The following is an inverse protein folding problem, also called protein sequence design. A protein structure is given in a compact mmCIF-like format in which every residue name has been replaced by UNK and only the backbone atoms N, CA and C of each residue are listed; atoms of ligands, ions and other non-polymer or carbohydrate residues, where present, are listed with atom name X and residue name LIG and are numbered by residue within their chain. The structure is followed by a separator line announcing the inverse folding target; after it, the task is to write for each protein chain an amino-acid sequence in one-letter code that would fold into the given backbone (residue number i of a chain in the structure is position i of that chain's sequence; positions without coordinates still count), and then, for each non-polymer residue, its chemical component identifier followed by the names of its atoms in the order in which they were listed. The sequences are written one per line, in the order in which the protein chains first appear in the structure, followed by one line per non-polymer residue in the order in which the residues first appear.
data_IF_676083786887
#
_entry.id   IF_676083786887
#
_cell.length_a   1.000
_cell.length_b   1.000
_cell.length_c   1.000
_cell.angle_alpha   90.00
_cell.angle_beta   90.00
_cell.angle_gamma   90.00
#
_symmetry.space_group_name_H-M   'P 1'
#
loop_
_entity.id
_entity.type
_entity.pdbx_description
1 polymer ?
#
# COMPACT_ATOMS: atom_id res chain seq x y z
N UNK A 1 -10.47 21.21 -2.47
CA UNK A 1 -9.37 20.84 -1.13
C UNK A 1 -9.70 19.95 -0.36
N UNK A 2 -10.62 19.59 0.37
CA UNK A 2 -11.28 18.53 1.32
C UNK A 2 -11.13 17.23 0.37
N UNK A 3 -11.61 17.17 -0.69
CA UNK A 3 -11.62 16.06 -1.00
C UNK A 3 -10.24 15.73 -1.89
N UNK A 4 -9.57 16.32 -2.42
CA UNK A 4 -7.89 15.89 -1.82
C UNK A 4 -7.05 15.87 -1.03
N UNK A 5 -7.62 16.22 -0.31
CA UNK A 5 -6.76 15.51 1.24
C UNK A 5 -7.47 14.41 1.32
N UNK A 6 -8.93 13.92 1.73
CA UNK A 6 -9.65 13.05 1.52
C UNK A 6 -9.04 11.81 0.72
N UNK A 7 -8.96 11.77 -0.84
CA UNK A 7 -8.22 10.96 -1.54
C UNK A 7 -7.03 10.55 -1.12
N UNK A 8 -6.20 11.62 -0.98
CA UNK A 8 -4.53 11.60 -0.41
C UNK A 8 -4.66 10.39 0.97
N UNK A 9 -5.63 10.45 2.05
CA UNK A 9 -5.79 9.73 3.16
C UNK A 9 -5.64 8.50 2.64
N UNK A 10 -6.93 8.16 2.09
CA UNK A 10 -7.67 6.87 1.79
C UNK A 10 -6.64 6.21 0.75
N UNK A 11 -5.34 6.95 -0.02
CA UNK A 11 -4.94 6.19 -1.10
C UNK A 11 -3.85 5.42 -0.43
N UNK A 12 -3.32 6.82 0.61
CA UNK A 12 -2.02 6.24 1.52
C UNK A 12 -2.19 4.79 2.20
N UNK A 13 -3.58 4.66 2.81
CA UNK A 13 -3.60 3.90 3.43
C UNK A 13 -4.33 2.68 2.45
N UNK A 14 -4.42 2.74 1.26
CA UNK A 14 -4.23 1.07 0.60
C UNK A 14 -2.92 0.86 0.06
N UNK A 15 -2.05 2.20 -0.01
CA UNK A 15 -1.12 2.14 -0.21
C UNK A 15 -0.53 1.24 0.79
N UNK A 16 -0.50 1.77 2.00
CA UNK A 16 0.51 1.36 3.28
C UNK A 16 0.05 -0.12 3.22
N UNK A 17 -1.32 -0.78 2.83
CA UNK A 17 -2.43 -2.00 2.68
C UNK A 17 -0.91 -2.75 1.84
N UNK A 18 -0.95 -2.53 0.77
CA UNK A 18 -0.57 -3.43 0.05
C UNK A 18 0.76 -3.68 0.33
N UNK A 19 1.93 -2.41 0.68
CA UNK A 19 3.17 -2.15 1.54
C UNK A 19 3.26 -3.26 2.16
N UNK A 20 2.38 -3.81 3.61
CA UNK A 20 2.49 -4.36 4.24
C UNK A 20 1.82 -6.02 3.84
N UNK A 21 1.31 -5.95 2.97
CA UNK A 21 0.97 -7.38 2.50
C UNK A 21 2.22 -7.89 1.58
N UNK A 22 3.07 -6.88 0.91
CA UNK A 22 4.30 -7.53 0.11
C UNK A 22 5.38 -7.87 0.96
N UNK A 23 5.32 -6.69 2.08
CA UNK A 23 6.43 -7.51 3.21
C UNK A 23 6.61 -9.02 4.06
N UNK A 24 5.23 -9.35 3.97
CA UNK A 24 4.03 -10.47 4.68
C UNK A 24 4.54 -11.25 3.39
N UNK A 25 4.25 -11.29 2.38
CA UNK A 25 4.41 -12.47 1.17
C UNK A 25 5.75 -12.92 1.04
N UNK A 26 6.76 -11.52 1.59
CA UNK A 26 8.09 -12.05 1.02
C UNK A 26 8.55 -12.69 2.50
N UNK A 27 8.13 -12.25 3.64
CA UNK A 27 8.47 -13.44 4.76
C UNK A 27 8.19 -14.59 4.72
N UNK A 28 6.91 -14.78 4.16
CA UNK A 28 6.77 -15.93 4.30
C UNK A 28 7.45 -16.89 2.45
N UNK A 29 7.49 -16.73 1.79
CA UNK A 29 8.53 -16.91 0.71
C UNK A 29 10.02 -16.97 0.81
N UNK A 30 10.96 -16.24 2.06
CA UNK A 30 12.16 -16.74 2.61
C UNK A 30 11.74 -17.73 3.69
N UNK A 31 10.77 -17.83 4.49
CA UNK A 31 10.61 -19.46 5.61
C UNK A 31 10.44 -19.90 4.72
N UNK A 32 9.88 -20.23 3.25
CA UNK A 32 9.26 -21.54 2.63
C UNK A 32 10.82 -22.06 2.27
N UNK A 33 11.42 -21.23 1.74
CA UNK A 33 12.88 -21.31 0.95
C UNK A 33 14.22 -21.86 2.01
N UNK A 34 13.71 -22.12 3.49
CA UNK A 34 14.80 -22.72 4.53
C UNK A 34 15.80 -21.57 4.57
N UNK A 35 15.34 -20.41 3.57
CA UNK A 35 16.34 -19.27 4.23
C UNK A 35 16.32 -18.55 5.35
N UNK A 36 16.38 -19.27 6.74
CA UNK A 36 16.03 -18.47 7.98
C UNK A 36 17.32 -17.40 8.15
N UNK A 37 16.35 -16.25 7.41
CA UNK A 37 16.59 -14.71 8.21
C UNK A 37 16.81 -15.04 9.73
N UNK A 38 18.18 -15.70 9.93
CA UNK A 38 19.08 -15.72 11.41
C UNK A 38 19.04 -14.28 12.08
N UNK A 39 18.23 -14.25 13.00
CA UNK A 39 18.81 -13.10 13.67
C UNK A 39 17.14 -12.74 13.82
N UNK A 40 16.38 -12.38 14.76
CA UNK A 40 15.79 -11.57 15.19
C UNK A 40 16.34 -10.27 15.63
N UNK A 41 16.80 -9.32 14.65
CA UNK A 41 17.61 -8.28 15.01
C UNK A 41 16.68 -7.08 15.23
N UNK A 42 17.35 -6.81 16.85
CA UNK A 42 16.70 -6.35 18.00
C UNK A 42 16.96 -4.89 17.16
N UNK A 43 16.13 -4.66 17.10
CA UNK A 43 15.32 -2.90 15.92
C UNK A 43 14.14 -3.23 15.21
N UNK A 44 13.78 -1.79 15.16
CA UNK A 44 12.19 -1.79 14.42
C UNK A 44 12.40 -2.63 12.75
N UNK A 45 11.06 -3.34 12.83
CA UNK A 45 11.20 -3.90 11.59
C UNK A 45 10.35 -3.39 10.53
N UNK A 46 10.75 -3.63 9.33
CA UNK A 46 9.84 -3.03 8.63
C UNK A 46 8.32 -2.58 8.09
N UNK A 47 8.11 -4.13 9.27
CA UNK A 47 6.39 -4.32 9.73
C UNK A 47 6.10 -3.35 10.60
N UNK A 48 7.01 -3.13 11.60
CA UNK A 48 6.48 -2.38 12.46
C UNK A 48 6.46 -0.77 12.14
N UNK A 49 7.31 -0.46 11.09
CA UNK A 49 7.48 1.02 10.39
C UNK A 49 6.38 1.40 10.22
N UNK A 50 5.73 0.19 8.97
CA UNK A 50 4.48 0.47 8.41
C UNK A 50 2.62 0.23 9.11
N UNK A 51 3.47 -0.98 9.93
CA UNK A 51 2.05 -0.42 11.31
C UNK A 51 1.87 0.46 11.96
N UNK A 52 3.24 1.55 12.00
CA UNK A 52 2.85 2.60 12.97
C UNK A 52 2.42 3.86 12.23
N UNK A 53 3.01 3.81 10.71
CA UNK A 53 2.64 4.77 9.65
C UNK A 53 0.90 4.59 9.40
N UNK A 54 0.08 2.89 9.13
CA UNK A 54 -0.89 2.78 9.17
C UNK A 54 -1.84 2.91 10.38
N UNK A 55 -1.19 3.25 11.56
CA UNK A 55 -1.99 3.58 12.49
C UNK A 55 -2.10 5.23 12.31
N UNK A 56 -1.20 5.92 12.08
CA UNK A 56 -0.88 7.32 11.66
C UNK A 56 -1.91 7.67 11.09
N UNK A 57 -2.19 6.96 9.70
CA UNK A 57 -3.39 7.25 8.99
C UNK A 57 -4.61 7.32 9.13
N UNK A 58 -4.81 5.99 9.74
CA UNK A 58 -5.95 5.55 10.55
C UNK A 58 -6.37 6.81 11.71
N UNK A 59 -5.37 7.99 12.29
CA UNK A 59 -5.61 9.20 13.32
C UNK A 59 -5.86 10.34 12.50
N UNK A 60 -5.45 9.93 11.27
CA UNK A 60 -5.52 11.16 10.79
C UNK A 60 -6.37 11.01 9.76
N UNK A 61 -7.58 10.19 9.29
CA UNK A 61 -8.98 9.76 8.89
C UNK A 61 -9.50 10.23 9.92
N UNK A 62 -9.25 9.82 11.20
CA UNK A 62 -10.69 10.33 12.29
C UNK A 62 -10.22 11.69 12.28
N UNK A 63 -9.35 12.15 12.51
CA UNK A 63 -9.25 13.91 12.47
C UNK A 63 -9.79 14.32 11.26
N UNK A 64 -8.91 13.76 10.17
CA UNK A 64 -9.90 14.82 9.31
C UNK A 64 -11.69 14.49 8.82
N UNK A 65 -12.25 13.36 9.69
CA UNK A 65 -13.40 12.92 9.54
C UNK A 65 -14.28 14.32 10.53
N UNK A 66 -13.33 14.89 10.89
CA UNK A 66 -14.50 15.97 12.35
C UNK A 66 -13.83 17.02 11.65
N UNK A 67 -12.76 17.29 10.55
CA UNK A 67 -12.76 18.29 9.85
C UNK A 67 -13.82 18.71 9.34
N UNK A 68 -13.87 17.58 8.18
CA UNK A 68 -15.00 17.47 7.34
C UNK A 68 -16.54 17.32 7.68
N UNK A 69 -16.35 17.22 8.71
CA UNK A 69 -18.06 16.70 9.18
C UNK A 69 -19.06 17.98 8.76
N UNK A 70 -18.66 19.35 9.40
CA UNK A 70 -19.82 20.12 9.04
C UNK A 70 -19.90 20.74 7.35
N UNK A 71 -19.06 20.25 6.51
CA UNK A 71 -19.46 20.45 5.13
C UNK A 71 -20.02 19.37 4.49
N UNK A 72 -20.37 18.48 5.32
CA UNK A 72 -20.83 16.85 4.78
C UNK A 72 -22.78 17.36 4.94
N UNK A 73 -23.46 16.44 3.77
CA UNK A 73 -25.00 17.00 4.07
C UNK A 73 -25.64 16.29 5.15
N UNK A 74 -26.16 16.82 6.08
CA UNK A 74 -27.26 16.37 7.15
C UNK A 74 -27.62 15.14 6.69
N UNK A 75 -27.58 13.76 7.55
CA UNK A 75 -28.53 12.43 7.28
C UNK A 75 -27.74 11.40 6.51
N UNK A 76 -26.32 11.79 5.84
CA UNK A 76 -25.63 10.50 5.14
C UNK A 76 -24.35 10.12 6.09
N UNK A 77 -23.73 10.63 7.19
CA UNK A 77 -23.13 10.30 7.87
C UNK A 77 -22.63 9.35 9.38
N UNK A 78 -24.10 9.45 9.85
CA UNK A 78 -24.50 8.12 10.87
C UNK A 78 -25.17 6.90 10.51
N UNK A 79 -23.51 5.81 10.24
CA UNK A 79 -24.36 4.66 10.09
C UNK A 79 -25.06 4.67 11.35
N UNK A 80 -26.20 4.91 11.84
CA UNK A 80 -27.14 4.88 12.75
C UNK A 80 -27.13 3.67 13.48
N UNK A 81 -26.41 3.46 14.47
CA UNK A 81 -26.17 2.22 15.59
C UNK A 81 -27.87 1.40 15.94
N UNK A 82 -27.99 1.17 14.89
CA UNK A 82 -29.49 0.69 15.12
C UNK A 82 -29.33 -0.74 15.60
N UNK A 83 -29.39 -0.81 16.71
CA UNK A 83 -28.89 -2.16 17.82
C UNK A 83 -30.05 -2.51 17.42
N UNK A 84 -30.67 -3.26 16.45
CA UNK A 84 -31.93 -4.05 15.76
C UNK A 84 -31.98 -4.48 14.61
N UNK A 85 -31.45 -3.96 13.68
CA UNK A 85 -32.45 -4.72 12.04
C UNK A 85 -30.94 -5.73 12.43
N UNK A 86 -31.08 -6.63 12.40
CA UNK A 86 -30.65 -8.35 12.00
C UNK A 86 -31.08 -9.36 11.05
N UNK A 87 -32.21 -8.51 10.19
CA UNK A 87 -32.72 -9.32 8.64
C UNK A 87 -32.77 -8.16 7.86
N UNK A 88 -32.87 -8.47 6.82
CA UNK A 88 -33.32 -7.96 5.49
C UNK A 88 -31.94 -7.31 4.29
N UNK A 89 -30.47 -7.85 4.53
CA UNK A 89 -29.03 -7.66 3.52
C UNK A 89 -28.58 -9.12 3.44
N UNK A 90 -29.15 -10.16 3.73
CA UNK A 90 -28.14 -11.31 3.41
C UNK A 90 -28.19 -11.95 1.85
N UNK A 91 -29.39 -11.31 0.78
CA UNK A 91 -29.65 -12.34 -0.03
C UNK A 91 -28.99 -11.55 -1.71
N UNK A 92 -28.37 -10.51 -1.26
CA UNK A 92 -27.88 -10.05 -2.39
C UNK A 92 -25.92 -9.73 -2.51
N UNK A 93 -25.28 -10.61 -1.44
CA UNK A 93 -24.00 -10.82 -0.87
C UNK A 93 -23.60 -12.03 -1.47
N UNK A 94 -24.53 -13.24 -1.70
CA UNK A 94 -23.81 -14.68 -2.26
C UNK A 94 -22.77 -14.82 -3.21
N UNK A 95 -22.51 -13.57 -3.73
CA UNK A 95 -21.39 -13.87 -5.50
C UNK A 95 -19.83 -13.43 -4.87
N UNK A 96 -19.45 -12.64 -3.72
CA UNK A 96 -18.33 -12.14 -3.61
C UNK A 96 -17.67 -13.36 -2.32
N UNK A 97 -16.59 -13.96 -2.37
CA UNK A 97 -15.93 -14.51 -1.32
C UNK A 97 -15.45 -14.00 -0.28
N UNK A 98 -16.27 -14.72 0.87
CA UNK A 98 -15.82 -14.60 2.26
C UNK A 98 -14.78 -14.49 3.03
N UNK A 99 -14.20 -13.07 2.54
CA UNK A 99 -12.91 -12.30 2.63
C UNK A 99 -13.55 -11.37 4.15
N UNK A 100 -14.73 -11.54 5.31
CA UNK A 100 -14.34 -10.30 5.94
C UNK A 100 -14.10 -8.90 6.22
N UNK A 101 -15.10 -8.25 5.38
CA UNK A 101 -15.12 -6.36 5.33
C UNK A 101 -15.17 -6.10 6.87
N UNK A 102 -14.03 -5.63 7.52
CA UNK A 102 -14.29 -5.20 8.55
C UNK A 102 -15.14 -4.42 9.15
N UNK A 103 -15.79 -3.85 9.91
CA UNK A 103 -16.97 -2.83 10.50
C UNK A 103 -16.47 -1.47 10.08
N UNK A 104 -14.94 -1.51 10.05
CA UNK A 104 -14.27 -0.06 9.53
C UNK A 104 -14.58 0.33 8.08
N UNK A 105 -14.10 -0.68 7.18
CA UNK A 105 -13.96 -0.80 6.18
C UNK A 105 -15.60 -0.43 5.23
N UNK A 106 -16.79 -0.78 5.91
CA UNK A 106 -18.00 -0.69 5.56
C UNK A 106 -18.60 0.29 5.66
N UNK A 107 -17.80 1.29 6.99
CA UNK A 107 -17.92 2.23 7.38
C UNK A 107 -17.22 3.40 6.53
N UNK A 108 -16.07 3.31 6.08
CA UNK A 108 -15.73 3.99 5.05
C UNK A 108 -16.09 3.61 3.92
N UNK A 109 -16.32 2.84 3.44
CA UNK A 109 -17.03 2.77 2.01
C UNK A 109 -18.12 3.77 1.57
N UNK A 110 -19.54 3.33 2.98
CA UNK A 110 -20.83 4.23 3.17
C UNK A 110 -20.03 5.84 3.35
N UNK A 111 -18.43 5.99 3.97
CA UNK A 111 -18.72 7.69 4.00
C UNK A 111 -18.23 8.23 2.65
N UNK A 112 -17.18 7.18 1.70
CA UNK A 112 -17.08 7.04 0.54
C UNK A 112 -18.03 7.79 -0.35
N UNK A 113 -19.46 7.74 0.07
CA UNK A 113 -20.42 7.91 -0.73
C UNK A 113 -21.25 9.55 0.06
N UNK A 114 -20.68 10.13 1.06
CA UNK A 114 -20.99 11.37 1.68
C UNK A 114 -20.70 12.39 0.77
N UNK A 115 -22.04 13.07 0.23
CA UNK A 115 -22.03 13.92 -0.58
C UNK A 115 -21.59 15.75 0.30
N UNK A 116 -20.56 16.82 -0.25
CA UNK A 116 -20.56 18.07 0.52
C UNK A 116 -21.65 18.51 0.20
N UNK A 117 -22.32 19.67 1.14
CA UNK A 117 -22.75 20.86 1.08
C UNK A 117 -22.38 21.98 0.01
N UNK A 118 -23.51 22.26 -0.54
CA UNK A 118 -23.43 23.94 -1.51
C UNK A 118 -22.65 24.42 -0.37
N UNK A 119 -21.49 25.17 -0.99
CA UNK A 119 -20.85 26.38 -0.68
C UNK A 119 -21.46 27.58 -0.27
N UNK A 120 -21.79 27.71 1.08
CA UNK A 120 -22.51 29.12 1.28
C UNK A 120 -21.25 30.17 2.17
N UNK A 121 -21.63 31.48 2.21
CA UNK A 121 -20.80 31.86 3.20
C UNK A 121 -20.34 31.90 4.19
N UNK A 122 -21.63 31.03 4.55
CA UNK A 122 -21.38 30.55 6.55
C UNK A 122 -20.55 29.42 5.99
N UNK A 123 -20.04 28.76 5.39
CA UNK A 123 -19.12 27.61 5.34
C UNK A 123 -17.80 28.30 4.46
N UNK A 124 -17.46 28.97 3.91
CA UNK A 124 -16.75 29.54 3.55
C UNK A 124 -15.53 30.18 5.12
N UNK A 125 -16.61 31.32 5.87
CA UNK A 125 -16.15 31.44 7.09
C UNK A 125 -15.77 30.49 8.20
N UNK A 126 -16.41 28.86 7.69
CA UNK A 126 -16.46 28.14 8.50
C UNK A 126 -14.83 26.99 8.37
N UNK A 127 -14.69 27.28 6.86
CA UNK A 127 -13.51 26.93 6.44
C UNK A 127 -12.01 27.64 6.63
N UNK A 128 -12.27 28.90 7.07
CA UNK A 128 -10.97 29.75 6.99
C UNK A 128 -10.78 29.17 8.43
N UNK A 129 -11.47 28.75 9.29
CA UNK A 129 -11.04 28.15 11.08
C UNK A 129 -10.72 26.45 10.97
N UNK A 130 -11.00 26.21 9.83
CA UNK A 130 -10.52 24.79 9.98
C UNK A 130 -9.35 24.71 8.94
N UNK A 131 -8.96 25.81 8.04
CA UNK A 131 -7.80 25.74 6.90
C UNK A 131 -6.64 25.23 7.64
N UNK A 132 -6.38 25.50 9.00
CA UNK A 132 -5.07 25.54 9.57
C UNK A 132 -4.75 24.07 9.58
N UNK A 133 -6.11 23.03 10.18
CA UNK A 133 -5.98 21.99 10.36
C UNK A 133 -5.64 21.27 9.63
N UNK A 134 -6.84 21.31 8.57
CA UNK A 134 -6.49 20.88 7.21
C UNK A 134 -4.85 20.77 6.16
N UNK A 135 -4.85 22.14 6.30
CA UNK A 135 -3.68 22.18 5.78
C UNK A 135 -1.82 21.11 6.77
N UNK A 136 -2.07 20.99 8.70
CA UNK A 136 -1.71 20.63 9.16
C UNK A 136 -1.77 18.41 9.05
N UNK A 137 -2.92 18.33 8.66
CA UNK A 137 -3.60 16.65 8.23
C UNK A 137 -2.62 16.79 7.02
N UNK A 138 -2.68 17.45 5.68
CA UNK A 138 -2.11 17.44 4.65
C UNK A 138 -0.33 17.53 4.34
N UNK A 139 0.10 18.05 5.38
CA UNK A 139 1.78 18.01 5.99
C UNK A 139 1.87 16.75 6.33
N UNK A 140 1.55 16.37 7.09
CA UNK A 140 1.65 14.92 7.78
C UNK A 140 1.19 13.85 6.89
N UNK A 141 0.42 13.54 6.19
CA UNK A 141 0.11 12.71 5.30
C UNK A 141 1.67 13.19 4.10
N UNK A 142 1.76 13.98 3.48
CA UNK A 142 3.10 13.72 2.78
C UNK A 142 4.22 13.74 3.85
N UNK A 143 4.18 13.67 5.06
CA UNK A 143 5.89 13.22 5.38
C UNK A 143 5.04 11.70 5.56
N UNK A 144 3.99 11.06 5.09
CA UNK A 144 4.30 9.48 5.73
C UNK A 144 4.60 9.08 4.01
N UNK A 145 3.76 9.89 2.87
CA UNK A 145 4.13 9.28 1.58
C UNK A 145 5.51 9.02 1.26
N UNK A 146 6.34 10.29 1.70
CA UNK A 146 7.65 10.12 1.37
C UNK A 146 8.41 9.34 2.08
N UNK A 147 8.04 9.06 3.67
CA UNK A 147 8.73 7.99 4.47
C UNK A 147 8.49 6.49 3.22
N UNK A 148 6.86 6.04 3.10
CA UNK A 148 6.52 5.04 2.45
C UNK A 148 7.52 4.89 1.18
N UNK A 149 7.38 6.02 0.59
CA UNK A 149 8.46 5.73 -1.14
C UNK A 149 9.75 5.78 -0.92
N UNK A 150 10.23 6.38 0.24
CA UNK A 150 12.05 5.84 0.56
C UNK A 150 11.84 4.33 0.87
N UNK A 151 10.82 3.79 1.24
CA UNK A 151 11.02 2.25 2.05
C UNK A 151 10.76 1.62 1.00
N UNK A 152 9.76 1.94 -0.14
CA UNK A 152 9.81 1.17 -1.60
C UNK A 152 10.92 1.34 -2.81
N UNK A 153 11.69 2.36 -2.88
CA UNK A 153 12.89 2.55 -3.57
C UNK A 153 13.58 1.69 -2.88
N UNK A 154 13.86 1.38 -1.60
CA UNK A 154 15.21 0.83 -1.01
C UNK A 154 15.12 -0.72 -1.17
N UNK A 155 13.41 -0.87 -1.39
CA UNK A 155 13.45 -2.07 -1.35
C UNK A 155 13.38 -2.64 -3.12
N UNK A 156 13.26 -1.24 -3.77
CA UNK A 156 13.17 -1.67 -5.64
C UNK A 156 15.59 -1.51 -5.87
N UNK A 157 16.18 -0.97 -5.19
CA UNK A 157 17.23 -0.52 -5.12
C UNK A 157 18.02 -2.08 -5.01
N UNK A 158 17.77 -2.89 -3.57
CA UNK A 158 17.80 -4.65 -3.45
C UNK A 158 17.68 -5.24 -4.27
N UNK A 159 16.41 -5.32 -4.90
CA UNK A 159 15.76 -6.03 -6.36
C UNK A 159 16.77 -5.81 -7.06
N UNK A 160 17.04 -4.90 -8.11
CA UNK A 160 18.21 -3.97 -8.46
C UNK A 160 19.58 -4.83 -8.68
N UNK A 161 20.08 -4.96 -7.20
CA UNK A 161 21.11 -4.86 -7.17
C UNK A 161 21.17 -6.58 -7.29
N UNK A 162 20.58 -7.48 -6.74
CA UNK A 162 20.16 -9.25 -6.80
C UNK A 162 20.09 -9.54 -8.01
N UNK A 163 19.00 -8.35 -9.00
CA UNK A 163 18.74 -8.75 -10.26
C UNK A 163 20.72 -8.94 -11.24
N UNK A 164 21.12 -7.12 -10.94
CA UNK A 164 22.53 -7.13 -11.37
C UNK A 164 23.48 -8.05 -11.23
N UNK A 165 23.50 -8.76 -10.17
CA UNK A 165 24.25 -10.13 -9.78
C UNK A 165 24.10 -11.46 -10.58
N UNK A 166 22.46 -11.73 -10.94
CA UNK A 166 22.51 -12.59 -11.40
C UNK A 166 22.27 -12.57 -13.52
N UNK A 167 22.41 -11.26 -13.05
CA UNK A 167 23.14 -11.25 -15.11
C UNK A 167 24.15 -11.28 -15.08
N UNK A 168 25.34 -10.47 -13.96
CA UNK A 168 26.60 -10.94 -14.09
C UNK A 168 26.94 -12.93 -14.22
N UNK A 169 26.00 -13.61 -13.29
CA UNK A 169 26.35 -14.83 -13.31
C UNK A 169 25.48 -15.55 -14.44
N UNK A 170 25.00 -14.99 -15.30
CA UNK A 170 24.68 -15.60 -16.51
C UNK A 170 25.79 -14.88 -17.65
N UNK A 171 25.70 -14.06 -17.82
CA UNK A 171 27.03 -14.02 -18.71
C UNK A 171 28.35 -14.18 -18.56
N UNK A 172 28.97 -14.49 -17.25
CA UNK A 172 30.28 -16.03 -16.81
C UNK A 172 29.83 -16.96 -17.37
N UNK A 173 28.38 -17.36 -17.16
CA UNK A 173 27.98 -19.02 -17.76
C UNK A 173 27.94 -18.67 -19.43
N UNK A 174 27.60 -17.82 -20.14
CA UNK A 174 27.48 -17.62 -21.58
C UNK A 174 28.98 -18.02 -21.98
N UNK A 175 29.58 -16.99 -21.44
CA UNK A 175 31.54 -16.82 -21.54
C UNK A 175 32.18 -18.14 -21.36
N UNK A 176 31.47 -18.90 -20.15
CA UNK A 176 31.50 -20.68 -20.07
C UNK A 176 31.15 -21.42 -21.33
N UNK A 177 30.17 -21.17 -22.14
CA UNK A 177 29.43 -21.78 -23.32
C UNK A 177 30.23 -21.53 -24.48
N UNK A 178 30.84 -20.37 -24.22
CA UNK A 178 31.32 -19.76 -25.87
C UNK A 178 32.61 -20.91 -25.62
N UNK A 179 33.33 -20.62 -24.88
CA UNK A 179 34.51 -21.59 -24.34
C UNK A 179 34.47 -22.74 -24.65
N UNK A 180 33.55 -23.58 -23.89
CA UNK A 180 33.65 -25.16 -24.52
C UNK A 180 32.92 -25.06 -26.27
N UNK A 181 32.16 -24.46 -26.74
CA UNK A 181 31.64 -24.54 -27.87
C UNK A 181 33.05 -24.51 -28.97
N UNK A 182 34.11 -23.43 -28.67
CA UNK A 182 35.46 -23.25 -29.29
C UNK A 182 36.05 -24.27 -29.46
N UNK A 183 36.58 -25.11 -28.19
CA UNK A 183 37.13 -26.28 -27.97
C UNK A 183 36.26 -27.29 -28.79
N UNK A 184 34.96 -27.47 -28.99
CA UNK A 184 34.58 -28.34 -29.44
C UNK A 184 34.60 -28.52 -31.08
N UNK A 185 34.26 -27.07 -31.05
CA UNK A 185 34.74 -26.68 -32.80
C UNK A 185 36.26 -27.12 -33.42
N UNK A 186 37.04 -27.07 -32.67
CA UNK A 186 38.18 -27.38 -32.63
C UNK A 186 38.27 -28.67 -32.46
N UNK A 187 37.25 -29.93 -31.91
CA UNK A 187 37.76 -31.26 -31.42
C UNK A 187 37.01 -31.61 -33.33
N UNK A 188 35.83 -31.27 -33.68
CA UNK A 188 34.92 -31.40 -34.68
C UNK A 188 34.94 -31.28 -35.67
N UNK A 189 36.20 -30.46 -36.09
CA UNK A 189 36.66 -29.56 -37.41
C UNK A 189 37.53 -31.13 -38.40
N UNK A 190 36.78 -31.70 -38.45
CA UNK A 190 37.17 -32.81 -39.40
C UNK A 190 35.96 -33.17 -40.08
N UNK A 191 35.73 -32.96 -41.67
CA UNK A 191 34.84 -33.20 -43.15
C UNK A 191 33.84 -32.16 -42.80
N UNK A 192 33.97 -30.88 -43.69
CA UNK A 192 33.35 -30.92 -44.95
C UNK A 192 34.31 -31.00 -46.39
N UNK A 193 33.41 -32.74 -46.91
CA UNK A 193 34.31 -33.39 -47.99
C UNK A 193 33.25 -32.03 -49.16
N UNK A 194 34.42 -31.64 -49.78
CA UNK A 194 33.56 -31.62 -51.45
C UNK A 194 34.02 -32.48 -51.88
#
# INVERSE_FOLDING_TARGET
MLTNLRQALYEERANLRRARQQVKRRRRSAAAKGEGLGGRREGLTPDDALGAMSNAVKDMIRAFKQVEKPFLVDGLDEPRRRRGDRESWADDAAGYSSGGIGEDEHADYLYARSRYRKCTIKQRFLWLRYKSKALGLLDAIMRIEVRRIGFQTSHISVQLRQMGQTLDDFDDRMEAIDRIENRLSRIVGVRRID
#
